data_IF_555289250098
#
_entry.id   IF_555289250098
#
_cell.length_a   1.000
_cell.length_b   1.000
_cell.length_c   1.000
_cell.angle_alpha   90.00
_cell.angle_beta   90.00
_cell.angle_gamma   90.00
#
_symmetry.space_group_name_H-M   'P 1'
#
loop_
_entity.id
_entity.type
_entity.pdbx_description
1 polymer ?
#
# COMPACT_ATOMS: atom_id res chain seq x y z
N UNK A 1 -9.65 -20.07 -33.39
CA UNK A 1 -8.87 -20.03 -32.97
C UNK A 1 -8.41 -18.86 -32.55
N UNK A 2 -8.29 -19.26 -31.09
CA UNK A 2 -7.75 -17.88 -29.94
C UNK A 2 -6.55 -18.32 -29.06
N UNK A 3 -5.53 -17.66 -29.53
CA UNK A 3 -4.27 -17.69 -28.35
C UNK A 3 -3.98 -16.29 -28.85
N UNK A 4 -4.36 -15.09 -28.34
CA UNK A 4 -4.19 -14.33 -27.99
C UNK A 4 -2.87 -14.52 -27.01
N UNK A 5 -1.55 -14.37 -27.44
CA UNK A 5 -0.35 -14.57 -26.81
C UNK A 5 -0.07 -13.22 -25.74
N UNK A 6 -0.07 -13.25 -24.71
CA UNK A 6 -0.21 -12.57 -23.37
C UNK A 6 1.13 -11.78 -23.59
N UNK A 7 1.28 -10.35 -24.33
CA UNK A 7 2.27 -9.42 -24.35
C UNK A 7 2.44 -9.49 -23.38
N UNK A 8 4.03 -9.69 -22.79
CA UNK A 8 5.13 -9.65 -21.87
C UNK A 8 4.57 -7.37 -21.56
N UNK A 9 3.71 -6.87 -22.08
CA UNK A 9 3.49 -5.95 -21.25
C UNK A 9 4.08 -5.21 -20.54
N UNK A 10 5.11 -5.02 -20.40
CA UNK A 10 6.39 -4.23 -19.52
C UNK A 10 5.58 -3.20 -19.42
N UNK A 11 5.07 -3.10 -18.31
CA UNK A 11 4.32 -2.37 -17.58
C UNK A 11 5.01 -0.96 -17.01
N UNK A 12 5.63 -0.41 -17.61
CA UNK A 12 6.27 0.25 -17.02
C UNK A 12 5.27 1.66 -16.03
N UNK A 13 4.90 1.50 -15.06
CA UNK A 13 3.99 2.29 -14.33
C UNK A 13 4.87 3.71 -13.76
N UNK A 14 6.02 4.24 -14.27
CA UNK A 14 7.09 4.68 -13.92
C UNK A 14 7.69 5.67 -14.82
N UNK A 15 8.25 7.00 -14.75
CA UNK A 15 8.69 7.40 -15.63
C UNK A 15 10.19 6.61 -15.96
N UNK A 16 10.98 6.94 -17.20
CA UNK A 16 12.32 6.71 -17.35
C UNK A 16 13.35 6.76 -16.61
N UNK A 17 13.53 7.83 -15.61
CA UNK A 17 14.17 8.22 -14.57
C UNK A 17 13.91 7.36 -13.10
N UNK A 18 12.81 6.94 -13.06
CA UNK A 18 12.48 6.57 -12.07
C UNK A 18 12.64 4.90 -12.00
N UNK A 19 12.90 4.43 -13.47
CA UNK A 19 12.90 3.09 -13.59
C UNK A 19 14.38 2.15 -12.65
N UNK A 20 13.75 0.87 -12.45
CA UNK A 20 15.47 0.38 -11.87
C UNK A 20 15.83 0.02 -13.14
N UNK A 21 16.92 -0.74 -12.89
CA UNK A 21 17.71 -1.21 -13.93
C UNK A 21 17.76 -2.59 -14.47
N UNK A 22 17.29 -2.84 -15.93
CA UNK A 22 17.52 -4.47 -16.15
C UNK A 22 18.12 -5.38 -15.70
N UNK A 23 19.60 -5.00 -15.24
CA UNK A 23 20.13 -5.53 -14.31
C UNK A 23 19.89 -5.72 -13.02
N UNK A 24 19.31 -4.63 -12.29
CA UNK A 24 19.35 -5.37 -11.00
C UNK A 24 18.27 -5.76 -10.87
N UNK A 25 16.94 -5.81 -12.00
CA UNK A 25 15.48 -6.69 -11.94
C UNK A 25 16.04 -8.39 -12.13
N UNK A 26 16.72 -8.29 -13.40
CA UNK A 26 17.36 -9.39 -13.61
C UNK A 26 18.50 -10.63 -12.62
N UNK A 27 19.10 -9.78 -11.81
CA UNK A 27 19.69 -10.22 -10.49
C UNK A 27 19.06 -10.34 -9.38
N UNK A 28 17.86 -9.66 -9.17
CA UNK A 28 17.19 -10.37 -8.38
C UNK A 28 15.77 -11.07 -8.73
N UNK A 29 15.59 -11.40 -9.89
CA UNK A 29 14.41 -12.48 -10.45
C UNK A 29 15.59 -13.69 -10.11
N UNK A 30 17.03 -13.96 -10.47
CA UNK A 30 18.07 -15.06 -9.96
C UNK A 30 18.16 -15.28 -8.20
N UNK A 31 17.90 -14.11 -7.32
CA UNK A 31 18.55 -14.37 -6.24
C UNK A 31 17.65 -13.18 -5.41
N UNK A 32 16.68 -13.32 -5.25
CA UNK A 32 15.51 -12.42 -4.37
C UNK A 32 16.52 -12.10 -2.95
N UNK A 33 16.20 -13.42 -2.45
CA UNK A 33 16.83 -13.53 -1.14
C UNK A 33 18.27 -12.27 -0.82
N UNK A 34 19.09 -12.19 -2.07
CA UNK A 34 20.27 -11.35 -1.55
C UNK A 34 19.94 -9.98 -1.74
N UNK A 35 18.83 -9.29 -2.12
CA UNK A 35 18.12 -8.33 -1.71
C UNK A 35 17.94 -7.69 -0.35
N UNK A 36 17.19 -9.09 0.52
CA UNK A 36 17.05 -9.05 1.21
C UNK A 36 18.13 -8.88 2.46
N UNK A 37 19.20 -9.78 2.31
CA UNK A 37 20.40 -9.72 3.12
C UNK A 37 21.35 -8.45 3.02
N UNK A 38 21.55 -7.42 1.96
CA UNK A 38 21.93 -6.45 2.17
C UNK A 38 21.22 -5.19 2.24
N UNK A 39 19.93 -5.14 2.43
CA UNK A 39 19.15 -4.34 3.02
C UNK A 39 18.14 -4.63 4.29
N UNK A 40 18.69 -5.69 4.96
CA UNK A 40 18.08 -6.16 5.82
C UNK A 40 18.40 -5.12 7.27
N UNK A 41 19.20 -3.80 7.14
CA UNK A 41 19.45 -3.36 7.86
C UNK A 41 18.42 -1.86 8.06
N UNK A 42 18.02 -1.20 6.07
CA UNK A 42 17.31 -0.49 5.72
C UNK A 42 16.60 -0.76 4.94
N UNK A 43 15.13 -0.89 5.88
CA UNK A 43 13.40 -1.77 6.01
C UNK A 43 12.98 -0.38 4.49
N UNK A 44 13.66 1.02 4.73
CA UNK A 44 12.85 1.91 3.56
C UNK A 44 13.18 1.42 2.42
N UNK A 45 14.42 1.30 2.53
CA UNK A 45 15.39 1.69 1.39
C UNK A 45 14.81 -0.07 0.12
N UNK A 46 15.10 -0.78 1.22
CA UNK A 46 14.33 -2.06 0.86
C UNK A 46 13.30 -1.91 0.49
N UNK A 47 11.84 -1.16 0.71
CA UNK A 47 10.36 -0.84 0.49
C UNK A 47 10.39 0.47 -0.92
N UNK A 48 11.35 0.98 -0.98
CA UNK A 48 11.39 1.44 -2.04
C UNK A 48 11.88 1.38 -3.13
N UNK A 49 13.31 0.21 -3.22
CA UNK A 49 13.60 -0.54 -4.25
C UNK A 49 12.81 -1.92 -4.81
N UNK A 50 12.35 -2.32 -4.00
CA UNK A 50 11.30 -3.20 -4.22
C UNK A 50 10.16 -2.96 -4.98
N UNK A 51 9.58 -1.71 -4.19
CA UNK A 51 8.12 -1.32 -4.90
C UNK A 51 8.72 -0.54 -6.79
N UNK A 52 10.33 -0.07 -7.01
CA UNK A 52 10.82 0.35 -8.07
C UNK A 52 10.65 -0.67 -8.97
N UNK A 53 11.22 -2.14 -8.44
CA UNK A 53 11.06 -3.21 -9.28
C UNK A 53 9.97 -3.51 -9.86
N UNK A 54 8.88 -3.62 -8.81
CA UNK A 54 7.75 -4.36 -9.06
C UNK A 54 6.91 -2.93 -10.29
N UNK A 55 6.82 -1.70 -9.86
CA UNK A 55 6.30 -0.95 -10.77
C UNK A 55 6.99 -0.90 -12.11
N UNK A 56 8.17 -1.13 -12.00
CA UNK A 56 9.08 -1.01 -13.56
C UNK A 56 8.77 -2.58 -14.21
N UNK A 57 8.44 -3.60 -13.43
CA UNK A 57 7.83 -4.75 -14.11
C UNK A 57 7.61 -5.50 -13.32
N UNK A 58 6.16 -5.68 -13.47
CA UNK A 58 4.88 -6.75 -12.91
C UNK A 58 5.44 -8.19 -13.22
N UNK A 59 6.19 -8.31 -13.54
CA UNK A 59 6.70 -9.91 -13.96
C UNK A 59 7.71 -10.27 -12.77
N UNK A 60 8.22 -9.80 -11.81
CA UNK A 60 8.75 -10.54 -10.39
C UNK A 60 7.99 -10.45 -9.55
N UNK A 61 6.71 -10.42 -9.35
CA UNK A 61 6.03 -10.64 -8.57
C UNK A 61 6.22 -12.38 -7.89
N UNK A 62 6.36 -13.24 -9.00
CA UNK A 62 6.60 -14.41 -8.30
C UNK A 62 8.13 -14.93 -7.60
N UNK A 63 9.10 -13.73 -7.61
CA UNK A 63 9.79 -13.86 -7.00
C UNK A 63 9.69 -13.11 -5.43
N UNK A 64 9.09 -12.19 -5.72
CA UNK A 64 8.67 -11.44 -4.37
C UNK A 64 7.71 -12.35 -3.54
N UNK A 65 6.94 -13.72 -4.08
CA UNK A 65 6.58 -14.52 -3.60
C UNK A 65 7.57 -15.41 -2.58
N UNK A 66 8.78 -15.26 -3.12
CA UNK A 66 9.74 -16.76 -2.80
C UNK A 66 10.37 -15.98 -1.56
N UNK A 67 10.67 -14.55 -2.38
CA UNK A 67 11.23 -13.51 -1.37
C UNK A 67 10.58 -14.03 0.12
N UNK A 68 8.69 -13.40 0.20
CA UNK A 68 8.23 -13.58 1.15
C UNK A 68 8.18 -14.65 1.92
N UNK A 69 8.36 -16.03 1.69
CA UNK A 69 8.64 -17.28 2.17
C UNK A 69 10.15 -17.54 3.03
N UNK A 70 10.79 -16.69 1.85
CA UNK A 70 12.32 -16.64 3.09
C UNK A 70 12.94 -15.60 4.02
N UNK A 71 11.72 -14.37 3.91
CA UNK A 71 11.98 -13.63 4.96
C UNK A 71 11.50 -13.75 6.75
N UNK A 72 11.96 -12.66 7.52
CA UNK A 72 11.39 -12.30 8.58
C UNK A 72 10.00 -11.80 8.59
N UNK A 73 9.48 -12.01 9.84
CA UNK A 73 7.95 -11.06 9.82
C UNK A 73 8.32 -9.30 9.69
N UNK A 74 9.15 -9.13 10.10
CA UNK A 74 9.39 -7.81 10.08
C UNK A 74 9.53 -7.66 8.45
N UNK A 75 10.91 -7.72 7.85
CA UNK A 75 10.83 -7.87 6.07
C UNK A 75 9.28 -8.12 5.77
N UNK A 76 8.57 -8.90 5.89
CA UNK A 76 7.25 -9.04 5.51
C UNK A 76 6.45 -7.83 4.88
N UNK A 77 6.33 -7.11 6.40
CA UNK A 77 5.87 -5.66 6.72
C UNK A 77 6.30 -4.74 5.75
N UNK A 78 7.53 -4.93 5.63
CA UNK A 78 7.92 -3.74 4.75
C UNK A 78 8.00 -3.99 3.21
N UNK A 79 7.65 -5.40 2.89
CA UNK A 79 7.34 -6.08 1.27
C UNK A 79 6.17 -5.77 1.08
N UNK A 80 5.27 -5.64 1.91
CA UNK A 80 3.76 -5.35 1.84
C UNK A 80 3.67 -3.80 1.78
N UNK A 81 4.19 -2.71 2.04
CA UNK A 81 4.78 -1.73 2.50
C UNK A 81 5.03 -1.16 0.95
N UNK A 82 5.59 -2.09 0.19
CA UNK A 82 6.61 -2.04 -1.20
C UNK A 82 5.41 -1.93 -2.05
N UNK A 83 4.55 -3.84 -1.76
CA UNK A 83 3.71 -3.51 -3.24
C UNK A 83 2.60 -2.57 -2.61
N UNK A 84 2.11 -1.91 -1.91
CA UNK A 84 1.28 -0.81 -1.31
C UNK A 84 1.66 0.40 -2.44
N UNK A 85 2.69 0.57 -2.25
CA UNK A 85 3.84 1.87 -2.92
C UNK A 85 3.49 1.53 -4.48
N UNK A 86 3.98 0.48 -4.83
CA UNK A 86 4.03 0.07 -6.08
C UNK A 86 2.74 0.24 -7.10
N UNK A 87 1.63 -0.37 -6.53
CA UNK A 87 0.26 -0.23 -6.56
C UNK A 87 -0.29 1.12 -6.81
N UNK A 88 0.23 2.21 -6.14
CA UNK A 88 -0.30 3.86 -6.07
C UNK A 88 0.44 4.42 -7.38
N UNK A 89 1.85 4.14 -7.75
CA UNK A 89 2.49 4.50 -8.76
C UNK A 89 1.80 3.54 -10.10
N UNK A 90 1.08 2.44 -9.65
CA UNK A 90 0.42 1.82 -11.27
C UNK A 90 -0.82 2.43 -11.71
N UNK A 91 -1.56 2.92 -10.59
CA UNK A 91 -2.76 3.19 -10.35
C UNK A 91 -3.39 4.19 -11.59
N UNK A 92 -2.81 5.22 -12.10
CA UNK A 92 -2.62 6.29 -12.70
C UNK A 92 -2.29 5.60 -14.04
N UNK A 93 -1.04 5.08 -14.06
CA UNK A 93 -0.54 4.78 -15.37
C UNK A 93 -1.06 3.33 -15.94
N UNK A 94 -1.62 2.47 -15.41
CA UNK A 94 -1.49 1.27 -15.89
C UNK A 94 -2.63 0.26 -15.22
N UNK A 95 -3.69 0.81 -14.81
CA UNK A 95 -4.59 0.29 -13.41
C UNK A 95 -4.17 -1.37 -13.57
N UNK A 96 -4.41 -2.25 -14.85
CA UNK A 96 -4.32 -4.09 -15.07
C UNK A 96 -2.81 -4.18 -14.15
N UNK A 97 -1.89 -3.10 -14.21
CA UNK A 97 -0.73 -3.79 -13.10
C UNK A 97 -0.74 -3.06 -11.93
N UNK A 98 -1.31 -2.50 -11.91
CA UNK A 98 -1.90 -2.43 -10.05
C UNK A 98 -2.85 -3.38 -9.99
N UNK A 99 -3.76 -3.75 -10.48
CA UNK A 99 -4.60 -5.28 -10.06
C UNK A 99 -3.91 -6.10 -10.48
N UNK A 100 -3.08 -6.85 -10.94
CA UNK A 100 -2.27 -7.83 -10.57
C UNK A 100 -1.78 -7.76 -9.11
N UNK A 101 -0.92 -6.43 -9.06
CA UNK A 101 -0.30 -6.41 -7.81
C UNK A 101 -1.63 -6.40 -6.37
N UNK A 102 -2.51 -6.18 -6.12
CA UNK A 102 -3.54 -6.26 -5.25
C UNK A 102 -4.15 -7.50 -5.49
N UNK A 103 -3.83 -8.19 -6.51
CA UNK A 103 -4.72 -9.58 -6.21
C UNK A 103 -3.87 -10.71 -6.18
N UNK A 104 -2.18 -10.44 -6.26
CA UNK A 104 -1.15 -11.38 -5.65
C UNK A 104 -1.16 -11.16 -4.27
N UNK A 105 -0.98 -9.78 -3.42
CA UNK A 105 -1.62 -9.31 -1.81
C UNK A 105 -2.60 -10.27 -1.49
N UNK A 106 -3.27 -10.42 -1.95
CA UNK A 106 -5.06 -11.02 -1.89
C UNK A 106 -4.39 -12.28 -1.50
N UNK A 107 -3.47 -12.98 -3.02
CA UNK A 107 -3.75 -14.48 -3.17
C UNK A 107 -2.32 -14.81 -1.91
N UNK A 108 -1.40 -13.60 -1.39
CA UNK A 108 -0.46 -14.43 -0.45
C UNK A 108 -0.82 -14.78 0.83
N UNK A 109 -1.77 -13.69 1.34
CA UNK A 109 -2.90 -14.18 2.42
C UNK A 109 -1.93 -14.29 3.15
N UNK A 110 -1.00 -13.25 3.61
CA UNK A 110 0.36 -13.88 4.62
C UNK A 110 -0.05 -12.58 5.91
N UNK A 111 -0.56 -12.31 6.84
CA UNK A 111 -1.13 -11.42 7.66
C UNK A 111 0.67 -10.37 7.79
N UNK A 112 1.17 -10.58 8.10
CA UNK A 112 2.45 -8.99 7.90
C UNK A 112 2.44 -8.50 7.22
N UNK A 113 2.26 -8.89 5.67
CA UNK A 113 2.51 -8.31 4.45
C UNK A 113 0.95 -7.79 4.07
N UNK A 114 -0.39 -8.19 4.49
CA UNK A 114 -1.29 -7.82 4.69
C UNK A 114 -1.23 -6.44 5.42
N UNK A 115 -0.38 -6.04 6.92
CA UNK A 115 -0.31 -5.08 7.72
C UNK A 115 0.52 -3.91 7.02
N UNK A 116 2.00 -4.32 6.90
CA UNK A 116 2.22 -3.46 5.62
C UNK A 116 1.38 -2.99 4.92
N UNK A 117 0.90 -3.68 3.97
CA UNK A 117 0.43 -2.95 2.87
C UNK A 117 -0.84 -2.07 3.23
N UNK A 118 -1.77 -2.60 4.28
CA UNK A 118 -3.04 -1.42 4.80
C UNK A 118 -2.09 -0.20 5.06
N UNK A 119 -0.90 -0.08 5.80
CA UNK A 119 -0.50 0.82 6.33
C UNK A 119 0.39 1.69 5.89
N UNK A 120 0.37 1.74 4.72
CA UNK A 120 0.49 2.68 3.18
C UNK A 120 -0.58 2.86 2.71
N UNK A 121 -1.46 2.55 2.50
CA UNK A 121 -3.01 3.03 2.19
C UNK A 121 -3.67 3.65 3.38
N UNK A 122 -3.76 3.62 4.41
CA UNK A 122 -4.08 4.70 5.41
C UNK A 122 -3.99 6.15 5.16
N UNK A 123 -3.00 6.49 4.70
CA UNK A 123 -2.63 8.28 4.66
C UNK A 123 -3.42 8.37 3.00
N UNK A 124 -4.14 7.47 2.21
CA UNK A 124 -5.04 8.23 1.10
C UNK A 124 -6.52 8.07 1.47
N UNK A 125 -6.68 7.52 2.18
CA UNK A 125 -7.97 6.67 2.10
C UNK A 125 -8.54 7.58 3.19
N UNK A 126 -9.45 8.51 3.69
CA UNK A 126 -10.43 9.11 4.34
C UNK A 126 -11.42 8.06 4.98
N UNK A 127 -10.79 6.99 5.87
CA UNK A 127 -11.79 6.24 6.00
C UNK A 127 -11.24 5.88 7.62
N UNK A 128 -12.20 6.78 8.96
CA UNK A 128 -11.92 6.52 10.33
C UNK A 128 -11.25 5.56 10.66
N UNK A 129 -10.39 6.00 11.85
CA UNK A 129 -9.34 4.94 12.37
C UNK A 129 -10.42 3.86 13.06
N UNK A 130 -10.37 2.78 13.05
CA UNK A 130 -10.99 1.54 13.59
C UNK A 130 -10.81 1.70 15.22
N UNK A 131 -10.75 1.86 16.45
CA UNK A 131 -10.63 1.67 17.27
C UNK A 131 -10.35 0.13 17.53
N UNK A 132 -9.55 -0.02 18.34
CA UNK A 132 -8.73 -1.76 19.11
C UNK A 132 -9.40 -1.88 20.63
N UNK A 133 -10.39 -2.74 19.68
CA UNK A 133 -11.09 -3.53 20.96
C UNK A 133 -10.35 -4.08 22.11
N UNK A 134 -10.23 -3.84 23.26
CA UNK A 134 -9.66 -4.91 23.84
C UNK A 134 -10.67 -5.52 24.89
N UNK A 135 -10.95 -6.86 24.68
CA UNK A 135 -12.27 -7.58 25.34
C UNK A 135 -12.63 -7.06 26.67
N UNK A 136 -13.60 -7.15 26.96
CA UNK A 136 -14.75 -7.49 27.90
C UNK A 136 -15.06 -6.29 29.09
N UNK A 137 -15.76 -6.43 28.77
CA UNK A 137 -17.46 -6.39 29.71
C UNK A 137 -18.56 -5.71 29.77
N UNK A 138 -19.65 -6.25 28.95
CA UNK A 138 -20.75 -5.95 28.73
C UNK A 138 -21.65 -6.76 29.88
N UNK A 139 -22.78 -6.66 30.90
CA UNK A 139 -23.50 -5.68 30.21
C UNK A 139 -24.42 -4.44 31.41
N UNK A 140 -25.22 -3.05 30.85
CA UNK A 140 -26.58 -3.32 31.49
C UNK A 140 -27.10 -2.12 30.73
N UNK A 141 -28.21 -2.35 29.39
CA UNK A 141 -29.08 -1.52 29.10
C UNK A 141 -29.25 -0.63 29.94
N UNK A 142 -29.28 0.62 29.55
CA UNK A 142 -30.74 2.14 29.69
C UNK A 142 -29.96 3.26 29.44
N UNK A 143 -31.30 3.79 28.22
CA UNK A 143 -30.63 5.10 27.62
C UNK A 143 -30.45 6.05 28.15
N UNK A 144 -29.64 7.25 27.25
CA UNK A 144 -29.85 8.62 27.60
C UNK A 144 -28.53 8.71 26.63
N UNK A 145 -29.01 9.92 25.69
CA UNK A 145 -29.03 11.04 24.86
C UNK A 145 -27.65 11.55 24.81
N UNK A 146 -27.25 12.00 23.65
CA UNK A 146 -25.99 12.32 22.99
C UNK A 146 -25.93 13.90 23.84
N UNK A 147 -24.42 13.91 24.76
CA UNK A 147 -24.26 15.31 25.13
C UNK A 147 -22.73 15.11 24.99
N UNK A 148 -22.12 15.83 23.51
CA UNK A 148 -21.05 15.98 23.10
C UNK A 148 -20.47 17.35 23.86
N UNK A 149 -19.57 17.59 24.43
CA UNK A 149 -19.41 18.97 25.74
C UNK A 149 -17.61 19.14 24.66
N UNK A 150 -17.47 19.68 23.83
CA UNK A 150 -16.81 20.50 23.59
C UNK A 150 -17.12 21.91 22.77
N UNK A 151 -17.00 22.83 23.00
CA UNK A 151 -17.50 24.47 22.47
C UNK A 151 -16.47 24.68 21.41
N UNK A 152 -16.94 24.99 20.03
CA UNK A 152 -16.27 25.64 19.64
C UNK A 152 -17.14 26.75 18.39
N UNK A 153 -17.42 27.75 18.99
CA UNK A 153 -18.37 29.02 18.46
C UNK A 153 -17.75 29.68 16.85
N UNK A 154 -17.72 28.69 15.80
CA UNK A 154 -16.94 29.36 14.54
C UNK A 154 -18.17 30.58 14.17
N UNK A 155 -18.06 31.67 14.39
CA UNK A 155 -18.82 32.34 14.10
C UNK A 155 -18.88 32.64 12.61
N UNK A 156 -20.01 32.63 11.32
CA UNK A 156 -20.22 32.82 10.05
C UNK A 156 -19.95 34.26 10.12
N UNK A 157 -18.72 34.33 9.13
CA UNK A 157 -18.01 35.75 9.07
C UNK A 157 -18.40 36.78 7.76
N UNK A 158 -19.58 35.99 7.04
CA UNK A 158 -20.29 36.74 5.97
C UNK A 158 -21.85 37.44 5.80
N UNK A 159 -22.10 37.67 6.85
CA UNK A 159 -23.26 38.06 6.99
C UNK A 159 -23.53 39.73 6.70
N UNK A 160 -24.65 39.96 5.10
CA UNK A 160 -24.32 41.10 4.95
C UNK A 160 -25.34 41.96 5.60
N UNK A 161 -24.41 43.35 5.53
CA UNK A 161 -25.04 44.43 6.63
C UNK A 161 -26.05 45.13 5.56
N UNK A 162 -27.09 45.60 6.59
CA UNK A 162 -27.99 46.16 6.12
C UNK A 162 -27.86 48.17 6.22
N UNK A 163 -27.82 48.35 4.86
CA UNK A 163 -27.77 50.11 4.82
C UNK A 163 -28.89 50.56 5.17
N UNK A 164 -29.27 51.80 6.16
CA UNK A 164 -30.10 52.41 6.64
C UNK A 164 -31.22 53.79 5.36
N UNK A 165 -31.91 53.54 4.75
CA UNK A 165 -33.09 55.05 4.35
C UNK A 165 -32.88 56.17 5.51
#
# INVERSE_FOLDING_TARGET
MIAASLGTCQAQCVEFSDRASQIDIDAFVKSPSSLLERLRNDKEKLKYRLSTYVATNPSVLPSVQTLITESSSDDRSAIGGALRLAEARCTTTKPDAARKIRDFTKRIGDLSVQAGYSAVGEDDSGAPPQPRDKTSTQPSRAGALLEGEWKTQLSDPFKPVPIPQ
#
